data_IF_817311708659
#
_entry.id   IF_817311708659
#
_cell.length_a   1.000
_cell.length_b   1.000
_cell.length_c   1.000
_cell.angle_alpha   90.00
_cell.angle_beta   90.00
_cell.angle_gamma   90.00
#
_symmetry.space_group_name_H-M   'P 1'
#
loop_
_entity.id
_entity.type
_entity.pdbx_description
1 polymer ?
#
# COMPACT_ATOMS: atom_id res chain seq x y z
N UNK A 1 14.67 0.99 12.78
CA UNK A 1 15.49 0.97 12.72
C UNK A 1 16.42 0.29 11.61
N UNK A 2 16.54 -0.90 12.13
CA UNK A 2 17.23 -2.24 11.43
C UNK A 2 16.69 -2.98 10.67
N UNK A 3 14.95 -3.02 10.87
CA UNK A 3 14.32 -3.80 9.61
C UNK A 3 13.63 -2.75 8.70
N UNK A 4 13.53 -1.40 8.40
CA UNK A 4 13.22 -0.52 7.76
C UNK A 4 14.45 -0.47 6.90
N UNK A 5 15.03 -0.27 7.44
CA UNK A 5 16.68 -0.16 6.12
C UNK A 5 16.66 -1.61 5.26
N UNK A 6 16.38 -2.92 5.99
CA UNK A 6 16.35 -4.23 5.07
C UNK A 6 14.75 -3.80 3.95
N UNK A 7 13.47 -3.54 4.16
CA UNK A 7 13.09 -3.45 3.64
C UNK A 7 12.57 -2.57 2.24
N UNK A 8 13.68 -1.39 2.97
CA UNK A 8 14.09 -0.05 1.96
C UNK A 8 15.01 -0.41 0.81
N UNK A 9 16.15 -1.28 1.24
CA UNK A 9 16.99 -2.17 0.54
C UNK A 9 17.11 -2.79 -0.44
N UNK A 10 15.74 -3.77 0.15
CA UNK A 10 15.21 -5.20 -0.67
C UNK A 10 14.33 -4.12 -1.52
N UNK A 11 13.95 -3.26 -1.33
CA UNK A 11 12.75 -2.69 -2.39
C UNK A 11 13.50 -2.01 -3.65
N UNK A 12 14.31 -1.13 -3.12
CA UNK A 12 15.49 -0.72 -4.38
C UNK A 12 16.35 -1.43 -5.14
N UNK A 13 16.57 -2.53 -4.41
CA UNK A 13 17.11 -3.67 -5.11
C UNK A 13 16.56 -4.45 -6.27
N UNK A 14 15.38 -4.56 -5.78
CA UNK A 14 14.07 -5.30 -6.52
C UNK A 14 13.56 -4.40 -7.46
N UNK A 15 13.25 -2.77 -7.51
CA UNK A 15 13.42 -1.85 -8.52
C UNK A 15 14.09 -1.88 -9.63
N UNK A 16 15.61 -1.77 -9.27
CA UNK A 16 16.60 -1.65 -9.81
C UNK A 16 16.53 -3.23 -10.50
N UNK A 17 16.52 -4.12 -10.23
CA UNK A 17 16.64 -5.37 -10.95
C UNK A 17 15.37 -5.52 -11.93
N UNK A 18 14.14 -5.02 -11.74
CA UNK A 18 13.06 -5.15 -12.59
C UNK A 18 13.40 -4.66 -14.16
N UNK A 19 13.95 -3.32 -13.72
CA UNK A 19 14.16 -1.88 -14.48
C UNK A 19 15.16 -2.89 -15.78
N UNK A 20 16.64 -3.62 -14.85
CA UNK A 20 17.10 -3.92 -15.61
C UNK A 20 16.95 -5.35 -16.61
N UNK A 21 16.07 -5.58 -16.24
CA UNK A 21 15.85 -7.56 -16.96
C UNK A 21 14.33 -7.47 -17.56
N UNK A 22 13.55 -6.35 -16.74
CA UNK A 22 12.15 -6.42 -17.47
C UNK A 22 12.05 -5.77 -18.85
N UNK A 23 10.77 -5.63 -19.80
CA UNK A 23 10.83 -4.88 -20.63
C UNK A 23 10.11 -4.09 -19.83
N UNK A 24 10.59 -2.52 -20.54
CA UNK A 24 9.96 -1.11 -19.21
C UNK A 24 8.51 -1.18 -19.13
N UNK A 25 8.07 -1.91 -20.19
CA UNK A 25 6.26 -1.72 -19.90
C UNK A 25 5.60 -2.51 -19.35
N UNK A 26 6.70 -3.89 -18.48
CA UNK A 26 6.35 -4.62 -18.13
C UNK A 26 6.69 -4.39 -16.21
N UNK A 27 7.62 -3.61 -16.36
CA UNK A 27 8.17 -3.18 -15.03
C UNK A 27 7.09 -2.84 -13.64
N UNK A 28 6.18 -1.64 -13.97
CA UNK A 28 5.02 -1.52 -12.92
C UNK A 28 4.34 -2.29 -12.60
N UNK A 29 3.56 -2.98 -13.73
CA UNK A 29 2.74 -4.28 -13.49
C UNK A 29 3.23 -5.20 -13.06
N UNK A 30 4.70 -5.84 -13.03
CA UNK A 30 5.38 -6.44 -12.17
C UNK A 30 5.35 -5.98 -10.71
N UNK A 31 6.06 -4.77 -10.62
CA UNK A 31 5.87 -4.21 -9.10
C UNK A 31 4.74 -3.86 -8.53
N UNK A 32 3.43 -3.90 -9.06
CA UNK A 32 2.09 -3.68 -8.60
C UNK A 32 1.41 -5.22 -8.43
N UNK A 33 1.78 -5.82 -9.01
CA UNK A 33 1.43 -7.37 -8.25
C UNK A 33 2.01 -7.64 -7.27
N UNK A 34 3.63 -7.32 -6.72
CA UNK A 34 4.68 -7.96 -6.03
C UNK A 34 3.57 -6.89 -4.68
N UNK A 35 3.31 -5.65 -4.99
CA UNK A 35 2.85 -5.04 -3.80
C UNK A 35 1.57 -5.36 -3.62
N UNK A 36 0.82 -5.98 -4.35
CA UNK A 36 -0.69 -6.51 -4.14
C UNK A 36 -0.88 -7.17 -3.30
N UNK A 37 0.41 -8.09 -3.59
CA UNK A 37 -0.13 -9.80 -2.83
C UNK A 37 0.68 -9.66 -1.57
N UNK A 38 2.13 -8.44 -1.06
CA UNK A 38 1.85 -8.25 0.33
C UNK A 38 1.04 -7.22 0.79
N UNK A 39 0.30 -6.68 0.29
CA UNK A 39 -0.82 -5.41 0.38
C UNK A 39 -2.15 -6.50 1.36
N UNK A 40 -2.35 -7.18 0.75
CA UNK A 40 -3.25 -8.55 0.60
C UNK A 40 -2.89 -9.11 1.84
N UNK A 41 -2.00 -9.62 2.12
CA UNK A 41 -1.48 -10.20 3.71
C UNK A 41 -1.58 -9.31 4.56
N UNK A 42 -0.90 -8.44 4.67
CA UNK A 42 -1.20 -7.21 5.10
C UNK A 42 -2.61 -7.00 5.88
N UNK A 43 -3.19 -6.35 5.11
CA UNK A 43 -5.13 -5.98 5.55
C UNK A 43 -5.19 -7.36 6.35
N UNK A 44 -5.33 -8.74 5.37
CA UNK A 44 -5.81 -9.54 6.11
C UNK A 44 -5.35 -9.70 8.00
N UNK A 45 -4.31 -9.60 7.75
CA UNK A 45 -3.48 -9.21 9.09
C UNK A 45 -3.85 -8.59 10.32
N UNK A 46 -3.76 -6.81 9.58
CA UNK A 46 -4.05 -5.67 10.52
C UNK A 46 -5.41 -6.23 10.71
N UNK A 47 -6.50 -6.50 9.87
CA UNK A 47 -7.74 -6.36 10.51
C UNK A 47 -8.39 -7.96 11.00
N UNK A 48 -7.86 -8.58 11.41
CA UNK A 48 -8.19 -10.00 11.82
C UNK A 48 -8.70 -9.92 13.23
N UNK A 49 -8.34 -8.90 14.06
CA UNK A 49 -9.63 -8.52 15.49
C UNK A 49 -10.59 -6.98 14.84
N UNK A 50 -10.43 -6.22 13.90
CA UNK A 50 -11.40 -5.56 13.71
C UNK A 50 -12.71 -5.39 13.34
N UNK A 51 -13.13 -4.77 13.94
CA UNK A 51 -14.89 -4.78 13.65
C UNK A 51 -15.28 -4.55 11.90
N UNK A 52 -16.00 -5.22 10.86
CA UNK A 52 -16.36 -4.95 9.97
C UNK A 52 -16.40 -3.36 9.45
N UNK A 53 -15.61 -2.65 8.79
CA UNK A 53 -15.83 -1.17 7.64
C UNK A 53 -17.43 -1.01 7.62
N UNK A 54 -18.00 -0.35 7.80
CA UNK A 54 -19.38 -0.11 7.93
C UNK A 54 -19.46 0.99 6.11
N UNK A 55 -18.43 1.52 5.92
CA UNK A 55 -18.19 2.30 4.43
C UNK A 55 -16.79 2.01 3.83
N UNK A 56 -17.20 3.04 2.56
CA UNK A 56 -15.91 3.26 1.99
C UNK A 56 -14.37 4.35 2.48
N UNK A 57 -15.31 5.39 3.04
CA UNK A 57 -15.10 6.41 4.28
C UNK A 57 -14.32 5.45 5.07
N UNK A 58 -14.75 4.83 5.77
CA UNK A 58 -13.75 4.20 7.48
C UNK A 58 -13.17 2.59 6.82
N UNK A 59 -12.90 2.05 5.27
CA UNK A 59 -11.85 1.65 4.31
C UNK A 59 -10.48 2.81 4.17
N UNK A 60 -10.80 3.92 3.38
CA UNK A 60 -10.04 4.93 3.54
C UNK A 60 -8.91 5.26 4.44
N UNK A 61 -10.16 5.53 5.65
CA UNK A 61 -9.49 5.89 7.36
C UNK A 61 -8.78 4.44 7.36
N UNK A 62 -8.95 3.49 7.13
CA UNK A 62 -7.89 2.65 7.87
C UNK A 62 -6.35 2.42 6.82
N UNK A 63 -6.71 2.77 5.48
CA UNK A 63 -5.56 2.45 4.91
C UNK A 63 -4.64 3.46 5.16
N UNK A 64 -4.86 4.89 5.36
CA UNK A 64 -4.09 6.08 5.57
C UNK A 64 -3.58 6.49 7.17
N UNK A 65 -4.70 5.73 8.04
CA UNK A 65 -3.69 6.08 9.30
C UNK A 65 -3.24 4.14 9.80
N UNK A 66 -3.72 3.41 9.85
CA UNK A 66 -2.76 2.13 10.47
C UNK A 66 -2.47 1.93 9.82
N UNK A 67 -3.01 1.46 8.07
CA UNK A 67 -2.25 0.65 7.58
C UNK A 67 -0.92 1.28 6.64
N UNK A 68 -1.10 2.25 6.69
CA UNK A 68 0.26 3.26 5.57
C UNK A 68 1.27 3.46 7.07
N UNK A 69 0.96 4.29 8.37
CA UNK A 69 1.28 4.13 9.58
C UNK A 69 2.20 2.45 10.30
N UNK A 70 1.67 1.27 10.08
CA UNK A 70 2.02 0.00 10.30
C UNK A 70 3.71 -0.12 8.96
N UNK A 71 3.02 0.18 8.17
CA UNK A 71 4.16 -0.13 6.97
C UNK A 71 5.04 0.79 7.23
N UNK A 72 4.77 2.23 6.34
CA UNK A 72 6.21 3.10 6.48
C UNK A 72 6.26 3.87 7.76
N UNK A 73 6.01 4.08 9.15
CA UNK A 73 6.33 4.40 10.21
C UNK A 73 5.92 6.02 10.16
N UNK A 74 4.77 6.21 9.31
CA UNK A 74 5.02 8.16 8.56
C UNK A 74 3.16 8.03 8.73
N UNK A 75 3.10 9.66 8.65
CA UNK A 75 1.69 9.74 8.53
C UNK A 75 1.13 10.58 7.04
N UNK A 76 0.30 9.41 6.65
CA UNK A 76 -0.19 10.34 4.73
C UNK A 76 -0.86 11.86 5.05
N UNK A 77 -0.06 12.49 4.47
CA UNK A 77 0.09 14.12 4.25
C UNK A 77 -1.46 14.28 4.35
N UNK A 78 -2.16 13.91 3.75
CA UNK A 78 -3.34 14.42 2.60
C UNK A 78 -3.99 13.31 2.18
N UNK A 79 -5.37 13.15 2.52
CA UNK A 79 -6.82 12.71 2.06
C UNK A 79 -7.42 13.37 1.18
N UNK A 80 -6.99 13.15 0.30
CA UNK A 80 -8.06 14.16 -0.63
C UNK A 80 -9.10 13.02 -1.57
N UNK A 81 -10.54 13.29 -1.28
CA UNK A 81 -11.50 12.50 -1.89
C UNK A 81 -12.46 13.55 -3.30
N UNK A 82 -12.60 12.86 -4.03
CA UNK A 82 -13.30 13.91 -5.08
C UNK A 82 -14.81 13.65 -4.58
N UNK A 83 -15.23 14.37 -3.73
CA UNK A 83 -17.26 14.14 -3.13
C UNK A 83 -17.67 14.40 -4.57
N UNK A 84 -17.46 13.30 -5.37
CA UNK A 84 -18.63 13.10 -6.45
C UNK A 84 -20.02 12.65 -5.69
N UNK A 85 -20.72 13.72 -5.51
CA UNK A 85 -22.21 13.80 -4.81
C UNK A 85 -22.72 13.33 -6.32
N UNK A 86 -23.30 11.99 -5.89
CA UNK A 86 -24.07 11.43 -7.20
C UNK A 86 -25.25 12.14 -7.52
N UNK A 87 -25.38 13.24 -8.24
CA UNK A 87 -26.53 14.14 -8.77
C UNK A 87 -27.68 13.09 -9.49
N UNK A 88 -28.44 12.26 -8.31
CA UNK A 88 -29.28 11.69 -9.81
C UNK A 88 -30.26 12.54 -9.40
#
# INVERSE_FOLDING_TARGET
>A
MADEALFEFLHMEVVSYLFKTADEEKCIPILENMGYRVGHSLAERFTKDSSRFKDELDIMKFICKDFWTSVYKKQVDNLRTNHQVRQQ
#
